data_IF_053221455331
#
_entry.id   IF_053221455331
#
_cell.length_a   1.000
_cell.length_b   1.000
_cell.length_c   1.000
_cell.angle_alpha   90.00
_cell.angle_beta   90.00
_cell.angle_gamma   90.00
#
_symmetry.space_group_name_H-M   'P 1'
#
loop_
_entity.id
_entity.type
_entity.pdbx_description
1 polymer ?
#
# COMPACT_ATOMS: atom_id res chain seq x y z
N UNK A 1 -22.55 18.65 -28.59
CA UNK A 1 -22.97 17.18 -28.37
C UNK A 1 -24.32 17.15 -28.10
N UNK A 2 -24.77 16.18 -28.90
CA UNK A 2 -26.67 16.19 -28.31
C UNK A 2 -26.69 14.94 -27.80
N UNK A 3 -26.89 14.77 -26.65
CA UNK A 3 -27.21 13.42 -25.70
C UNK A 3 -27.98 12.19 -26.39
N UNK A 4 -27.73 11.02 -26.10
CA UNK A 4 -28.81 10.07 -26.86
C UNK A 4 -29.60 10.12 -25.72
N UNK A 5 -30.92 9.21 -26.25
CA UNK A 5 -32.30 9.69 -25.80
C UNK A 5 -32.71 8.59 -24.40
N UNK A 6 -31.78 7.34 -24.23
CA UNK A 6 -31.83 6.97 -22.78
C UNK A 6 -31.61 7.96 -22.10
N UNK A 7 -30.95 8.76 -21.81
CA UNK A 7 -30.41 9.67 -20.77
C UNK A 7 -31.54 10.92 -20.56
N UNK A 8 -31.96 11.30 -21.62
CA UNK A 8 -33.31 11.92 -21.75
C UNK A 8 -34.44 11.36 -20.60
N UNK A 9 -34.64 10.28 -20.70
CA UNK A 9 -35.77 9.09 -20.33
C UNK A 9 -35.55 9.18 -18.16
N UNK A 10 -34.59 8.99 -18.58
CA UNK A 10 -34.17 8.80 -16.58
C UNK A 10 -33.87 10.11 -15.69
N UNK A 11 -33.90 11.30 -16.39
CA UNK A 11 -33.67 12.74 -15.73
C UNK A 11 -31.95 12.85 -14.89
N UNK A 12 -31.63 12.09 -15.83
CA UNK A 12 -29.92 12.31 -15.20
C UNK A 12 -29.20 13.17 -15.36
N UNK A 13 -28.29 14.14 -15.00
CA UNK A 13 -27.39 15.19 -14.67
C UNK A 13 -26.04 15.26 -14.66
N UNK A 14 -24.95 15.76 -14.80
CA UNK A 14 -23.58 15.31 -15.57
C UNK A 14 -23.07 15.31 -13.22
N UNK A 15 -24.27 16.18 -12.65
CA UNK A 15 -24.43 15.16 -11.00
C UNK A 15 -24.21 13.76 -10.78
N UNK A 16 -24.98 12.92 -11.42
CA UNK A 16 -25.53 11.73 -11.17
C UNK A 16 -24.95 10.48 -12.69
N UNK A 17 -24.99 11.49 -13.43
CA UNK A 17 -23.21 10.42 -14.20
C UNK A 17 -22.29 10.31 -14.05
N UNK A 18 -21.73 9.13 -13.21
CA UNK A 18 -20.74 9.00 -12.89
C UNK A 18 -19.36 9.25 -13.52
N UNK A 19 -18.52 10.13 -13.23
CA UNK A 19 -17.66 11.08 -13.82
C UNK A 19 -16.83 10.87 -14.75
N UNK A 20 -17.11 9.58 -15.36
CA UNK A 20 -15.90 9.52 -16.58
C UNK A 20 -16.36 9.85 -17.74
N UNK A 21 -17.22 10.25 -18.46
CA UNK A 21 -17.08 11.16 -19.96
C UNK A 21 -17.00 12.68 -19.57
N UNK A 22 -17.22 12.95 -18.12
CA UNK A 22 -17.07 14.50 -17.77
C UNK A 22 -15.49 14.93 -17.58
N UNK A 23 -15.27 13.25 -16.68
CA UNK A 23 -13.54 13.99 -16.74
C UNK A 23 -12.97 13.67 -17.46
N UNK A 24 -13.00 12.59 -18.74
CA UNK A 24 -12.19 12.41 -19.88
C UNK A 24 -12.61 13.69 -20.99
N UNK A 25 -13.30 14.53 -21.08
CA UNK A 25 -13.75 15.79 -21.59
C UNK A 25 -12.75 17.02 -20.93
N UNK A 26 -12.71 16.82 -19.67
CA UNK A 26 -12.35 18.05 -19.21
C UNK A 26 -10.86 18.03 -18.79
N UNK A 27 -10.03 16.25 -19.33
CA UNK A 27 -8.89 16.41 -19.20
C UNK A 27 -8.32 16.78 -20.59
N UNK A 28 -9.11 16.82 -21.60
CA UNK A 28 -9.26 17.26 -22.99
C UNK A 28 -9.23 18.51 -23.20
N UNK A 29 -10.00 18.86 -22.40
CA UNK A 29 -10.06 20.56 -22.51
C UNK A 29 -8.38 20.86 -22.05
N UNK A 30 -8.21 20.40 -20.75
CA UNK A 30 -6.74 21.04 -19.94
C UNK A 30 -5.65 20.07 -20.86
N UNK A 31 -5.26 20.03 -21.93
CA UNK A 31 -4.56 19.09 -22.97
C UNK A 31 -4.70 20.03 -23.78
N UNK A 32 -5.73 20.48 -24.51
CA UNK A 32 -6.26 21.82 -25.35
C UNK A 32 -5.22 23.31 -24.92
N UNK A 33 -5.84 23.01 -23.54
CA UNK A 33 -5.29 24.27 -22.77
C UNK A 33 -3.15 24.49 -22.16
N UNK A 34 -2.70 23.07 -22.60
CA UNK A 34 -1.28 23.07 -23.00
C UNK A 34 -0.89 22.36 -20.96
N UNK A 35 -2.03 22.12 -20.07
CA UNK A 35 -2.25 21.55 -18.79
C UNK A 35 -1.82 20.11 -19.18
N UNK A 36 -0.96 19.80 -18.06
CA UNK A 36 -0.51 18.15 -17.66
C UNK A 36 -2.01 17.46 -16.88
N UNK A 37 -2.01 16.11 -17.29
CA UNK A 37 -3.20 15.69 -16.91
C UNK A 37 -3.02 15.28 -15.33
N UNK A 38 -4.05 15.28 -15.19
CA UNK A 38 -4.68 15.42 -13.17
C UNK A 38 -4.31 14.08 -12.99
N UNK A 39 -4.18 13.94 -11.76
CA UNK A 39 -4.24 12.49 -11.32
C UNK A 39 -5.04 12.30 -10.54
N UNK A 40 -5.79 10.69 -10.43
CA UNK A 40 -7.13 10.30 -10.10
C UNK A 40 -6.72 9.38 -9.28
N UNK A 41 -6.14 9.02 -8.04
CA UNK A 41 -5.85 8.19 -7.15
C UNK A 41 -6.98 6.93 -6.57
N UNK A 42 -7.08 6.41 -7.73
CA UNK A 42 -8.57 5.58 -7.43
C UNK A 42 -8.04 4.40 -9.10
N UNK A 43 -7.10 3.23 -8.19
CA UNK A 43 -7.30 1.89 -9.41
C UNK A 43 -7.58 1.93 -10.56
N UNK A 44 -6.55 2.14 -11.98
CA UNK A 44 -7.24 2.29 -13.20
C UNK A 44 -8.07 0.53 -13.53
N UNK A 45 -8.97 0.99 -14.47
CA UNK A 45 -9.80 0.38 -15.44
C UNK A 45 -9.38 -1.47 -15.21
N UNK A 46 -9.99 -2.20 -14.17
CA UNK A 46 -11.65 -2.88 -15.05
C UNK A 46 -12.66 -2.60 -14.34
N UNK A 47 -12.35 -1.49 -12.79
CA UNK A 47 -13.42 -1.37 -12.45
C UNK A 47 -14.11 0.00 -11.97
N UNK A 48 -14.36 0.58 -13.06
CA UNK A 48 -15.27 1.52 -13.71
C UNK A 48 -16.25 1.63 -13.17
N UNK A 49 -17.23 0.18 -12.77
CA UNK A 49 -18.34 -0.27 -12.48
C UNK A 49 -18.32 0.14 -10.88
N UNK A 50 -17.52 -0.05 -10.37
CA UNK A 50 -17.55 0.24 -8.77
C UNK A 50 -17.26 1.88 -8.35
N UNK A 51 -16.34 2.30 -8.42
CA UNK A 51 -15.96 3.71 -8.39
C UNK A 51 -16.08 5.04 -8.67
N UNK A 52 -17.45 5.63 -8.90
CA UNK A 52 -17.65 6.72 -9.09
C UNK A 52 -17.68 7.66 -7.89
N UNK A 53 -17.55 7.61 -6.80
CA UNK A 53 -17.67 8.59 -5.59
C UNK A 53 -16.61 7.17 -4.89
N UNK A 54 -15.22 7.80 -4.44
CA UNK A 54 -14.80 7.31 -3.13
C UNK A 54 -15.68 8.65 -2.17
N UNK A 55 -16.00 8.00 -1.60
CA UNK A 55 -16.89 9.25 -0.75
C UNK A 55 -16.12 9.07 0.79
N UNK A 56 -15.50 10.18 0.95
CA UNK A 56 -14.77 10.38 2.06
C UNK A 56 -13.79 9.38 3.21
N UNK A 57 -15.48 8.63 3.58
CA UNK A 57 -15.55 7.89 4.74
C UNK A 57 -14.04 6.86 3.97
N UNK A 58 -14.82 6.10 2.24
CA UNK A 58 -13.85 5.26 1.96
C UNK A 58 -12.88 5.38 1.61
N UNK A 59 -11.96 6.49 1.37
CA UNK A 59 -10.89 7.24 1.08
C UNK A 59 -9.75 7.00 2.37
N UNK A 60 -10.76 7.44 3.35
CA UNK A 60 -10.12 7.39 5.00
C UNK A 60 -9.61 6.59 5.02
N UNK A 61 -10.59 5.22 4.97
CA UNK A 61 -10.57 3.92 5.47
C UNK A 61 -9.56 3.24 4.87
N UNK A 62 -9.01 3.78 3.25
CA UNK A 62 -8.10 3.08 2.58
C UNK A 62 -7.20 3.31 3.25
N UNK A 63 -6.51 4.51 3.64
CA UNK A 63 -5.20 5.73 3.84
C UNK A 63 -5.04 4.42 5.67
N UNK A 64 -6.56 4.61 6.51
CA UNK A 64 -6.03 4.11 7.56
C UNK A 64 -5.45 2.58 8.08
N UNK A 65 -6.34 1.64 6.77
CA UNK A 65 -6.06 0.56 6.51
C UNK A 65 -4.60 0.42 5.86
N UNK A 66 -4.11 1.22 5.27
CA UNK A 66 -2.42 1.03 5.02
C UNK A 66 -1.54 1.17 5.56
N UNK A 67 -2.03 3.00 6.35
CA UNK A 67 -0.53 3.02 7.45
C UNK A 67 -1.29 1.53 9.07
N UNK A 68 -2.07 1.48 9.20
CA UNK A 68 -2.54 0.12 10.32
C UNK A 68 -1.58 -1.21 9.95
N UNK A 69 -1.57 -1.45 8.46
CA UNK A 69 -1.28 -2.71 7.85
C UNK A 69 0.21 -2.28 8.10
N UNK A 70 1.11 -1.53 7.34
CA UNK A 70 2.52 -0.83 7.35
C UNK A 70 2.84 -1.14 9.11
N UNK A 71 2.45 -0.57 9.65
CA UNK A 71 2.60 -0.16 11.61
C UNK A 71 2.94 -1.46 12.09
N UNK A 72 1.36 -2.23 11.84
CA UNK A 72 1.63 -3.62 12.70
C UNK A 72 2.63 -4.67 11.73
N UNK A 73 2.84 -4.39 10.79
CA UNK A 73 4.23 -5.60 9.76
C UNK A 73 5.03 -5.15 10.14
N UNK A 74 5.69 -3.55 10.73
CA UNK A 74 6.84 -3.24 11.31
C UNK A 74 6.86 -3.46 12.54
N UNK A 75 5.89 -4.15 13.12
CA UNK A 75 5.71 -4.38 14.53
C UNK A 75 6.31 -5.62 14.59
N UNK A 76 6.00 -6.64 13.90
CA UNK A 76 6.24 -7.78 13.54
C UNK A 76 7.77 -8.15 13.21
N UNK A 77 8.16 -6.89 12.34
CA UNK A 77 9.56 -7.09 11.64
C UNK A 77 10.59 -6.92 12.81
N UNK A 78 10.42 -6.17 13.64
CA UNK A 78 11.20 -5.98 15.09
C UNK A 78 11.27 -7.03 15.95
N UNK A 79 9.75 -7.54 16.38
CA UNK A 79 10.02 -8.91 17.59
C UNK A 79 10.70 -10.05 16.81
N UNK A 80 10.18 -10.19 15.44
CA UNK A 80 11.02 -11.38 14.92
C UNK A 80 12.26 -11.05 14.67
N UNK A 81 12.92 -9.67 13.72
CA UNK A 81 14.49 -9.83 13.77
C UNK A 81 14.92 -10.15 14.64
N UNK A 82 14.85 -9.08 16.09
CA UNK A 82 16.04 -9.12 17.29
C UNK A 82 15.15 -10.52 18.23
N UNK A 83 14.10 -11.16 17.75
CA UNK A 83 13.84 -12.29 18.23
C UNK A 83 13.47 -12.01 20.02
N UNK A 84 12.91 -11.47 20.03
CA UNK A 84 12.08 -10.68 21.80
C UNK A 84 10.87 -11.59 21.98
N UNK A 85 11.64 -12.51 22.89
CA UNK A 85 10.55 -13.75 23.36
C UNK A 85 10.06 -13.17 24.31
N UNK A 86 10.50 -12.01 25.50
CA UNK A 86 9.80 -11.56 26.79
C UNK A 86 8.72 -10.87 25.93
N UNK A 87 7.62 -11.65 27.15
CA UNK A 87 6.49 -10.61 26.79
C UNK A 87 6.13 -9.05 27.01
N UNK A 88 6.68 -8.89 28.11
CA UNK A 88 7.10 -7.27 28.37
C UNK A 88 8.09 -6.94 27.39
N UNK A 89 8.80 -7.24 26.70
CA UNK A 89 9.63 -6.33 25.92
C UNK A 89 9.08 -6.28 24.53
N UNK A 90 8.12 -7.27 24.18
CA UNK A 90 6.96 -7.33 23.38
C UNK A 90 6.11 -5.97 23.54
N UNK A 91 5.57 -6.02 24.33
CA UNK A 91 4.58 -4.42 25.03
C UNK A 91 5.47 -3.87 24.76
N UNK A 92 6.80 -3.22 25.22
CA UNK A 92 7.29 -1.75 25.09
C UNK A 92 8.25 -1.38 24.34
N UNK A 93 8.53 -2.74 22.76
CA UNK A 93 8.55 -2.38 21.78
C UNK A 93 7.40 -2.25 21.12
N UNK A 94 6.06 -2.72 21.47
CA UNK A 94 5.14 -2.37 20.36
C UNK A 94 3.89 -1.34 20.67
N UNK A 95 3.92 -1.08 22.07
CA UNK A 95 3.39 0.44 22.43
C UNK A 95 3.12 1.13 22.05
N UNK A 96 4.58 2.39 21.78
CA UNK A 96 4.97 3.06 21.09
C UNK A 96 4.84 2.96 19.57
N UNK A 97 4.79 2.02 18.88
CA UNK A 97 4.50 1.82 17.47
C UNK A 97 2.91 2.03 17.23
N UNK A 98 2.20 1.28 18.08
CA UNK A 98 0.98 1.32 18.49
C UNK A 98 0.21 2.74 18.47
N UNK A 99 0.86 3.93 19.49
CA UNK A 99 0.45 4.97 19.67
C UNK A 99 0.54 5.53 18.92
N UNK A 100 1.36 5.87 18.09
CA UNK A 100 1.91 6.70 16.64
C UNK A 100 1.43 5.95 15.68
N UNK A 101 0.88 4.77 15.39
CA UNK A 101 0.19 4.68 14.12
C UNK A 101 -0.89 5.03 14.17
N UNK A 102 -2.16 4.99 15.36
CA UNK A 102 -2.88 5.42 16.12
C UNK A 102 -3.10 7.12 16.26
N UNK A 103 -2.52 7.80 16.38
CA UNK A 103 -2.30 9.09 16.51
C UNK A 103 -2.56 9.85 14.94
N UNK A 104 -1.73 8.88 14.26
CA UNK A 104 -1.35 9.12 12.96
C UNK A 104 -3.10 9.28 12.49
N UNK A 105 -3.55 7.85 12.54
CA UNK A 105 -4.72 7.43 11.76
C UNK A 105 -5.94 8.52 12.54
N UNK A 106 -5.99 8.87 13.72
CA UNK A 106 -6.81 10.09 14.31
C UNK A 106 -6.32 11.41 13.62
N UNK A 107 -5.32 11.84 13.42
CA UNK A 107 -4.76 12.82 12.38
C UNK A 107 -5.60 12.82 11.26
N UNK A 108 -5.33 11.97 9.92
CA UNK A 108 -5.89 11.77 8.97
C UNK A 108 -7.50 11.71 9.20
N UNK A 109 -8.20 11.01 9.66
CA UNK A 109 -9.75 11.09 10.19
C UNK A 109 -10.01 12.38 10.54
N UNK A 110 -9.86 13.31 11.36
CA UNK A 110 -10.23 14.34 12.50
C UNK A 110 -9.56 15.71 11.97
N UNK A 111 -8.67 15.63 11.53
CA UNK A 111 -7.61 16.60 10.95
C UNK A 111 -8.17 17.02 9.40
N UNK A 112 -7.08 16.84 8.65
CA UNK A 112 -7.03 17.35 7.60
C UNK A 112 -6.60 15.48 7.14
N UNK A 113 -7.00 15.29 5.72
CA UNK A 113 -6.09 13.90 4.64
C UNK A 113 -5.46 14.91 4.02
N UNK A 114 -4.10 14.90 4.31
CA UNK A 114 -2.83 15.35 3.60
C UNK A 114 -2.56 13.91 2.91
N UNK A 115 -2.58 13.67 1.82
CA UNK A 115 -2.24 13.00 1.37
C UNK A 115 -0.37 12.86 1.54
N UNK A 116 0.14 13.89 0.83
CA UNK A 116 1.83 14.31 1.09
C UNK A 116 2.06 13.58 2.06
N UNK A 117 1.55 13.93 3.62
CA UNK A 117 1.74 13.62 4.93
C UNK A 117 1.71 12.06 4.87
N UNK A 118 1.03 12.03 4.46
CA UNK A 118 0.83 10.58 4.43
C UNK A 118 1.60 9.31 3.73
N UNK A 119 1.82 9.56 2.67
CA UNK A 119 2.62 8.87 2.23
C UNK A 119 3.88 9.27 2.60
N UNK A 120 4.41 10.57 2.90
CA UNK A 120 5.83 10.58 3.66
C UNK A 120 5.97 9.14 4.97
N UNK A 121 5.24 9.68 6.09
CA UNK A 121 5.18 8.22 6.67
C UNK A 121 4.87 7.10 6.75
N UNK A 122 3.89 6.79 5.32
CA UNK A 122 4.22 5.30 4.85
C UNK A 122 5.37 5.17 4.53
N UNK A 123 6.04 5.86 3.57
CA UNK A 123 7.61 5.85 2.84
C UNK A 123 8.77 5.20 4.32
N UNK A 124 8.69 6.14 5.20
CA UNK A 124 9.35 6.45 6.33
C UNK A 124 8.79 4.71 6.87
N UNK A 125 8.26 4.61 7.53
CA UNK A 125 7.79 3.06 8.14
C UNK A 125 8.19 1.73 7.21
N UNK A 126 8.14 2.32 5.66
CA UNK A 126 8.14 1.02 4.96
C UNK A 126 9.86 0.94 4.60
N UNK A 127 10.70 2.05 4.54
CA UNK A 127 12.22 2.02 4.56
C UNK A 127 12.22 1.51 5.85
N UNK A 128 12.14 1.44 6.84
CA UNK A 128 12.64 1.12 8.10
C UNK A 128 12.78 -0.50 8.19
N UNK A 129 11.30 -1.04 7.58
CA UNK A 129 10.96 -2.64 7.83
C UNK A 129 11.64 -3.24 6.88
N UNK A 130 12.18 -2.58 5.44
CA UNK A 130 13.24 -3.26 4.45
C UNK A 130 15.05 -3.06 5.45
N UNK A 131 15.00 -2.14 5.78
CA UNK A 131 16.06 -2.22 6.13
C UNK A 131 16.03 -3.11 7.23
N UNK A 132 15.52 -3.41 8.21
CA UNK A 132 15.34 -4.54 9.58
C UNK A 132 15.59 -6.01 8.84
N UNK A 133 14.50 -6.39 7.32
CA UNK A 133 14.66 -7.52 6.62
C UNK A 133 16.23 -7.58 6.48
N UNK A 134 16.46 -6.87 5.67
CA UNK A 134 18.06 -6.51 4.85
C UNK A 134 18.99 -6.99 5.57
N UNK A 135 19.21 -6.39 7.24
CA UNK A 135 19.83 -6.61 7.98
C UNK A 135 19.98 -7.88 8.53
N UNK A 136 18.66 -8.68 9.05
CA UNK A 136 18.39 -9.63 9.45
C UNK A 136 18.51 -10.69 8.39
N UNK A 137 18.32 -10.34 7.14
CA UNK A 137 18.91 -11.55 5.69
C UNK A 137 20.54 -11.81 5.90
N UNK A 138 21.16 -10.58 6.06
CA UNK A 138 22.30 -10.15 6.04
C UNK A 138 23.29 -11.05 7.06
N UNK A 139 22.48 -10.94 8.58
CA UNK A 139 23.53 -11.50 9.45
C UNK A 139 22.63 -12.94 9.74
N UNK A 140 21.65 -13.23 9.28
CA UNK A 140 21.32 -14.43 9.85
C UNK A 140 22.01 -15.81 8.68
N UNK A 141 21.60 -17.22 9.27
CA UNK A 141 22.28 -18.00 8.04
C UNK A 141 20.85 -19.19 7.87
N UNK A 142 19.71 -18.21 7.89
CA UNK A 142 18.53 -18.91 7.46
C UNK A 142 18.83 -19.32 6.10
N UNK A 143 17.85 -20.73 5.98
CA UNK A 143 17.92 -21.93 4.82
C UNK A 143 17.38 -20.61 3.52
N UNK A 144 16.06 -20.35 3.93
CA UNK A 144 15.45 -19.71 3.09
C UNK A 144 15.80 -18.07 2.93
N UNK A 145 16.81 -17.74 3.55
CA UNK A 145 17.48 -15.91 3.26
C UNK A 145 16.96 -15.50 1.77
N UNK A 146 17.67 -16.23 0.68
CA UNK A 146 17.21 -15.95 -0.57
C UNK A 146 16.09 -15.35 -0.99
N UNK A 147 14.70 -16.01 -0.50
CA UNK A 147 13.35 -15.99 -0.43
C UNK A 147 13.10 -14.22 -0.13
N UNK A 148 13.58 -13.89 1.16
CA UNK A 148 13.55 -12.77 1.78
C UNK A 148 14.70 -11.56 1.09
N UNK A 149 15.58 -12.02 0.80
CA UNK A 149 16.35 -10.99 -0.61
C UNK A 149 15.92 -10.83 -1.27
N UNK A 150 15.14 -11.27 -2.36
CA UNK A 150 13.95 -11.27 -3.35
C UNK A 150 13.08 -10.12 -2.64
N UNK A 151 12.52 -10.16 -1.59
CA UNK A 151 11.78 -9.70 -1.03
C UNK A 151 11.71 -8.33 -0.77
N UNK A 152 12.94 -8.21 -0.15
CA UNK A 152 13.37 -7.11 0.15
C UNK A 152 14.03 -5.74 -1.00
N UNK A 153 14.89 -6.69 -1.82
CA UNK A 153 15.45 -5.74 -3.23
C UNK A 153 13.63 -5.67 -3.89
N UNK A 154 13.04 -6.59 -4.80
CA UNK A 154 11.57 -6.67 -4.96
C UNK A 154 10.84 -5.32 -4.46
N UNK A 155 10.63 -5.52 -3.02
CA UNK A 155 9.82 -4.43 -2.25
C UNK A 155 10.59 -3.04 -2.49
N UNK A 156 11.46 -2.80 -2.42
CA UNK A 156 12.62 -1.78 -2.86
C UNK A 156 11.76 -0.67 -3.91
N UNK A 157 12.34 -2.12 -5.02
CA UNK A 157 11.71 -1.33 -6.09
C UNK A 157 10.38 -0.80 -6.32
N UNK A 158 9.78 -2.09 -6.06
CA UNK A 158 8.24 -1.71 -5.65
C UNK A 158 7.50 -0.12 -5.03
N UNK A 159 8.41 -0.07 -4.18
CA UNK A 159 8.45 1.44 -3.26
C UNK A 159 9.10 2.74 -4.14
N UNK A 160 10.20 2.13 -5.24
CA UNK A 160 11.04 3.29 -6.05
C UNK A 160 9.32 3.21 -7.02
N UNK A 161 8.99 2.43 -7.62
CA UNK A 161 7.70 2.77 -8.67
C UNK A 161 6.65 3.81 -7.90
N UNK A 162 6.21 3.23 -6.54
CA UNK A 162 5.76 4.52 -6.29
C UNK A 162 5.55 5.58 -5.98
N UNK A 163 7.33 6.07 -5.76
CA UNK A 163 7.58 7.26 -5.60
C UNK A 163 8.22 8.13 -6.84
N UNK A 164 7.90 7.41 -8.07
CA UNK A 164 8.43 7.83 -8.70
C UNK A 164 6.94 8.53 -9.41
N UNK A 165 6.08 7.97 -9.09
CA UNK A 165 4.56 8.06 -9.64
C UNK A 165 4.47 8.61 -10.89
N UNK A 166 4.53 7.89 -12.12
CA UNK A 166 4.71 8.71 -13.44
C UNK A 166 2.90 8.57 -13.85
N UNK A 167 2.83 9.18 -14.99
CA UNK A 167 1.14 9.12 -14.92
C UNK A 167 0.61 8.15 -15.98
N UNK A 168 -0.50 7.55 -15.99
CA UNK A 168 -0.88 6.45 -17.24
C UNK A 168 -0.09 6.71 -18.22
N UNK A 169 0.44 5.84 -19.02
CA UNK A 169 0.86 5.52 -20.17
C UNK A 169 -0.31 4.67 -20.91
N UNK A 170 -0.37 5.87 -22.04
CA UNK A 170 -1.79 5.34 -23.11
C UNK A 170 -3.54 5.12 -22.06
N UNK A 171 -3.40 5.48 -20.83
CA UNK A 171 -4.49 5.20 -20.07
C UNK A 171 -4.76 3.97 -19.61
N UNK A 172 -3.80 2.75 -19.72
CA UNK A 172 -3.75 1.75 -19.47
C UNK A 172 -2.85 1.34 -18.22
N UNK A 173 -1.95 1.82 -17.81
CA UNK A 173 -0.72 1.39 -17.17
C UNK A 173 -0.21 2.66 -16.31
N UNK A 174 -0.22 2.93 -15.26
CA UNK A 174 0.30 3.94 -14.06
C UNK A 174 1.29 2.89 -13.26
N UNK A 175 1.86 4.16 -12.41
CA UNK A 175 2.96 4.05 -11.29
C UNK A 175 2.36 2.68 -10.21
N UNK A 176 1.24 3.07 -10.12
CA UNK A 176 0.20 2.44 -8.67
C UNK A 176 -0.21 0.82 -9.17
N UNK A 177 -0.21 0.87 -10.79
CA UNK A 177 -1.03 -0.59 -10.91
C UNK A 177 0.02 -1.76 -11.34
N UNK A 178 1.91 -0.78 -11.95
CA UNK A 178 3.08 -1.62 -11.68
C UNK A 178 3.09 -2.04 -10.39
N UNK A 179 3.07 -1.02 -9.00
CA UNK A 179 3.00 -1.54 -7.77
C UNK A 179 2.08 -2.74 -7.33
N UNK A 180 1.18 -2.58 -7.63
CA UNK A 180 -0.04 -3.20 -7.54
C UNK A 180 0.38 -4.92 -7.97
N UNK A 181 1.17 -5.17 -9.63
CA UNK A 181 1.13 -6.26 -10.47
C UNK A 181 2.67 -6.57 -9.50
N UNK A 182 3.69 -5.95 -9.24
CA UNK A 182 4.55 -6.23 -8.41
C UNK A 182 4.41 -6.85 -7.30
N UNK A 183 3.66 -6.19 -6.82
CA UNK A 183 3.92 -6.98 -4.87
C UNK A 183 2.60 -8.21 -4.84
N UNK A 184 1.64 -8.82 -5.81
CA UNK A 184 1.22 -9.72 -5.63
C UNK A 184 2.26 -10.98 -5.87
N UNK A 185 3.10 -11.53 -6.48
CA UNK A 185 4.17 -12.52 -6.64
C UNK A 185 5.33 -12.11 -5.75
N UNK A 186 5.37 -11.28 -5.06
CA UNK A 186 6.31 -10.80 -3.77
C UNK A 186 5.83 -11.49 -2.89
N UNK A 187 4.23 -10.97 -2.58
CA UNK A 187 3.44 -11.54 -1.81
C UNK A 187 3.60 -13.08 -1.25
N UNK A 188 3.69 -13.58 -2.60
CA UNK A 188 3.59 -15.19 -2.59
C UNK A 188 4.95 -15.71 -1.71
N UNK A 189 5.69 -14.99 -2.33
CA UNK A 189 7.39 -15.45 -1.90
C UNK A 189 7.36 -14.89 -1.10
N UNK A 190 7.09 -13.73 0.02
CA UNK A 190 6.91 -13.34 1.06
C UNK A 190 6.12 -14.48 2.02
N UNK A 191 4.84 -15.10 2.18
CA UNK A 191 4.73 -16.11 2.84
C UNK A 191 4.68 -17.26 3.00
N UNK A 192 5.76 -17.79 1.75
CA UNK A 192 6.63 -18.93 1.71
C UNK A 192 7.64 -18.92 2.67
N UNK A 193 8.45 -17.72 2.59
CA UNK A 193 9.47 -17.24 3.49
C UNK A 193 9.19 -17.58 5.01
N UNK A 194 7.59 -17.01 5.03
CA UNK A 194 7.33 -16.99 7.01
C UNK A 194 6.68 -18.56 7.26
N UNK A 195 6.06 -19.26 6.21
CA UNK A 195 6.04 -20.74 6.30
C UNK A 195 7.57 -21.07 7.17
N UNK A 196 8.39 -20.89 5.80
CA UNK A 196 9.65 -21.63 5.56
C UNK A 196 10.62 -21.28 7.35
N UNK A 197 10.25 -20.05 7.68
CA UNK A 197 10.50 -19.80 9.03
C UNK A 197 9.53 -20.18 9.89
N UNK A 198 8.65 -20.40 10.04
CA UNK A 198 7.97 -20.73 11.30
C UNK A 198 8.15 -22.31 11.55
N UNK A 199 8.39 -22.85 10.33
CA UNK A 199 8.68 -24.50 10.09
C UNK A 199 10.63 -24.68 11.00
N UNK A 200 11.17 -23.99 10.73
CA UNK A 200 12.43 -23.50 11.27
C UNK A 200 12.42 -23.55 12.65
N UNK A 201 12.03 -22.64 12.89
CA UNK A 201 11.72 -22.72 14.58
C UNK A 201 11.02 -23.19 15.40
N UNK A 202 9.84 -23.65 14.92
CA UNK A 202 9.16 -25.14 15.49
C UNK A 202 10.16 -26.01 15.53
N UNK A 203 11.03 -26.39 14.42
CA UNK A 203 11.88 -27.73 14.74
C UNK A 203 13.29 -27.27 15.69
N UNK A 204 13.66 -26.46 15.33
CA UNK A 204 14.53 -25.90 16.87
C UNK A 204 14.30 -25.67 18.12
N UNK A 205 12.78 -25.60 18.50
CA UNK A 205 12.43 -25.72 19.74
C UNK A 205 12.44 -27.31 19.90
N UNK A 206 11.50 -28.08 19.34
CA UNK A 206 11.42 -29.56 19.26
C UNK A 206 12.65 -30.47 19.98
N UNK A 207 13.98 -30.21 18.93
CA UNK A 207 15.14 -30.15 18.69
C UNK A 207 15.66 -29.71 20.30
N UNK A 208 15.30 -29.09 21.20
CA UNK A 208 16.10 -28.42 22.35
C UNK A 208 15.28 -28.84 23.62
N UNK A 209 14.08 -29.39 23.35
CA UNK A 209 13.27 -30.00 24.53
C UNK A 209 13.63 -31.72 24.78
N UNK A 210 13.90 -32.19 23.67
CA UNK A 210 14.40 -33.41 23.62
C UNK A 210 16.01 -33.91 24.30
#
# INVERSE_FOLDING_TARGET
>A
MQEPLYLQWKHWDCQSDCRYHCMVDREKEKAALGHGPVKYHVITYPQDLVNCRDVDVTERLDYSSAVALLGYSLILAIIRSFSVTKEAAQVMVSAPLIAFVTTHILYLNNYQLDYGWNMKVCVVMAVAQLLIWAVWAGVTRHPSRLKLWVVVLGGGLAMLLEIYDFPPYEGYVDAHALWHATTIPLTYIWWNFIKDDAEFRTSSLLKKAK
#
